data_IF_360385032297
#
_entry.id   IF_360385032297
#
_cell.length_a   1.000
_cell.length_b   1.000
_cell.length_c   1.000
_cell.angle_alpha   90.00
_cell.angle_beta   90.00
_cell.angle_gamma   90.00
#
_symmetry.space_group_name_H-M   'P 1'
#
loop_
_entity.id
_entity.type
_entity.pdbx_description
1 polymer ?
#
# COMPACT_ATOMS: atom_id res chain seq x y z
N UNK A 1 -0.78 6.61 9.52
CA UNK A 1 0.17 5.37 9.38
C UNK A 1 1.63 5.26 10.71
N UNK A 2 1.65 4.33 11.13
CA UNK A 2 2.98 4.73 11.93
C UNK A 2 4.14 3.29 11.77
N UNK A 3 5.38 3.93 11.03
CA UNK A 3 6.86 3.74 10.95
C UNK A 3 7.62 4.06 12.16
N UNK A 4 8.45 2.46 12.25
CA UNK A 4 9.36 2.77 12.96
C UNK A 4 10.90 2.10 12.42
N UNK A 5 11.58 2.58 12.70
CA UNK A 5 13.00 2.65 12.18
C UNK A 5 12.69 2.76 10.55
N UNK A 6 11.98 3.53 9.89
CA UNK A 6 11.50 3.16 8.63
C UNK A 6 10.80 1.94 8.03
N UNK A 7 10.57 1.20 9.13
CA UNK A 7 9.72 -0.03 8.88
C UNK A 7 8.16 0.08 9.24
N UNK A 8 7.24 0.16 8.50
CA UNK A 8 5.64 -0.19 8.43
C UNK A 8 5.11 -0.71 9.31
N UNK A 9 4.58 -0.08 10.70
CA UNK A 9 4.33 -1.12 12.15
C UNK A 9 2.57 -0.85 11.34
N UNK A 10 1.77 -0.35 11.38
CA UNK A 10 0.19 0.03 10.98
C UNK A 10 0.42 0.70 10.15
N UNK A 11 -0.52 0.81 8.92
CA UNK A 11 -1.34 1.49 7.65
C UNK A 11 -2.49 1.28 7.43
N UNK A 12 -3.06 2.78 7.32
CA UNK A 12 -4.53 2.23 7.03
C UNK A 12 -4.42 3.39 5.57
N UNK A 13 -4.91 2.89 4.79
CA UNK A 13 -5.28 3.34 3.03
C UNK A 13 -6.88 3.62 3.50
N UNK A 14 -7.27 4.93 3.22
CA UNK A 14 -8.27 5.74 3.41
C UNK A 14 -9.07 6.28 2.18
N UNK A 15 -9.38 6.74 1.68
CA UNK A 15 -10.11 7.69 0.32
C UNK A 15 -10.77 7.61 -0.22
N UNK A 16 -11.26 8.06 -1.68
CA UNK A 16 -12.05 7.70 -3.11
C UNK A 16 -11.46 7.21 -3.94
N UNK A 17 -11.57 5.33 -3.80
CA UNK A 17 -10.62 4.71 -4.56
C UNK A 17 -11.93 3.64 -5.29
N UNK A 18 -12.01 3.00 -5.79
CA UNK A 18 -12.16 1.84 -6.28
C UNK A 18 -11.13 0.60 -6.32
N UNK A 19 -11.41 -0.69 -5.27
CA UNK A 19 -11.22 -1.66 -5.34
C UNK A 19 -11.71 -3.06 -5.45
N UNK A 20 -11.64 -4.22 -6.26
CA UNK A 20 -12.71 -5.22 -6.11
C UNK A 20 -11.55 -5.91 -6.36
N UNK A 21 -11.72 -7.45 -5.34
CA UNK A 21 -13.05 -7.11 -4.06
C UNK A 21 -12.97 -6.21 -2.89
N UNK A 22 -13.85 -5.65 -2.57
CA UNK A 22 -13.55 -4.57 -1.63
C UNK A 22 -12.63 -4.54 -0.48
N UNK A 23 -13.09 -5.91 0.30
CA UNK A 23 -12.16 -6.17 1.12
C UNK A 23 -10.31 -6.46 1.18
N UNK A 24 -10.51 -6.26 -0.09
CA UNK A 24 -8.47 -6.80 -0.81
C UNK A 24 -8.16 -5.15 -0.56
N UNK A 25 -8.64 -4.21 0.38
CA UNK A 25 -7.61 -3.18 1.04
C UNK A 25 -7.41 -3.61 1.70
N UNK A 26 -8.13 -4.19 2.63
CA UNK A 26 -7.73 -4.54 4.10
C UNK A 26 -6.43 -6.05 4.40
N UNK A 27 -6.44 -6.96 2.74
CA UNK A 27 -5.80 -7.57 2.52
C UNK A 27 -4.19 -7.29 2.35
N UNK A 28 -4.36 -5.31 1.23
CA UNK A 28 -3.19 -4.59 0.84
C UNK A 28 -2.40 -3.91 2.31
N UNK A 29 -2.77 -3.45 3.05
CA UNK A 29 -2.72 -3.16 4.51
C UNK A 29 -1.87 -3.91 5.03
N UNK A 30 -2.20 -5.35 5.38
CA UNK A 30 -1.70 -5.98 6.05
C UNK A 30 -0.30 -6.55 5.39
N UNK A 31 -0.07 -6.57 3.99
CA UNK A 31 1.02 -6.83 3.19
C UNK A 31 2.14 -5.64 2.91
N UNK A 32 1.68 -4.28 3.78
CA UNK A 32 2.69 -3.78 3.37
C UNK A 32 3.18 -3.58 4.78
N UNK A 33 2.34 -3.99 6.26
CA UNK A 33 2.68 -4.50 7.55
C UNK A 33 4.70 -5.31 7.39
N UNK A 34 5.51 -4.79 7.52
CA UNK A 34 6.61 -4.79 8.00
C UNK A 34 7.38 -4.63 6.57
N UNK A 35 6.99 -3.79 6.11
CA UNK A 35 7.63 -3.30 5.19
C UNK A 35 8.59 -2.25 5.16
N UNK A 36 9.77 -2.15 4.06
CA UNK A 36 10.46 -0.75 4.01
C UNK A 36 9.60 0.57 3.82
N UNK A 37 9.37 1.35 4.29
CA UNK A 37 9.26 2.58 3.42
C UNK A 37 10.17 3.20 2.33
N UNK A 38 10.48 2.47 1.19
CA UNK A 38 11.28 3.02 0.19
C UNK A 38 10.31 2.52 -1.17
N UNK A 39 10.46 3.35 -2.26
CA UNK A 39 9.42 3.10 -3.36
C UNK A 39 9.79 1.43 -3.70
N UNK A 40 11.07 1.14 -3.81
CA UNK A 40 11.02 -0.34 -4.30
C UNK A 40 10.70 -1.55 -3.89
N UNK A 41 10.57 -1.67 -2.67
CA UNK A 41 9.79 -2.33 -1.63
C UNK A 41 8.42 -2.62 -1.86
N UNK A 42 7.79 -1.27 -1.27
CA UNK A 42 6.45 -0.71 -1.57
C UNK A 42 5.89 -1.26 -2.92
N UNK A 43 6.28 -0.92 -3.72
CA UNK A 43 6.34 -1.24 -5.18
C UNK A 43 6.23 -2.86 -5.54
N UNK A 44 7.15 -3.48 -5.19
CA UNK A 44 7.16 -4.81 -5.04
C UNK A 44 5.85 -5.39 -4.19
N UNK A 45 5.59 -5.60 -2.80
CA UNK A 45 5.05 -5.53 -2.22
C UNK A 45 3.65 -5.54 -2.69
N UNK A 46 3.39 -4.03 -3.46
CA UNK A 46 1.79 -3.84 -4.00
C UNK A 46 1.21 -4.87 -5.27
N UNK A 47 2.39 -4.39 -5.80
CA UNK A 47 2.19 -5.28 -7.31
C UNK A 47 2.14 -7.00 -7.53
N UNK A 48 2.88 -7.45 -6.29
CA UNK A 48 2.70 -9.35 -6.00
C UNK A 48 1.35 -9.02 -5.25
N UNK A 49 0.92 -8.30 -4.74
CA UNK A 49 -0.52 -8.48 -3.93
C UNK A 49 -1.57 -8.32 -4.69
N UNK A 50 -1.75 -7.34 -5.98
CA UNK A 50 -2.47 -7.19 -6.80
C UNK A 50 -2.93 -8.48 -8.09
N UNK A 51 -1.13 -8.86 -8.23
CA UNK A 51 -0.81 -9.92 -9.55
C UNK A 51 -1.84 -11.32 -8.77
N UNK A 52 -1.60 -11.55 -7.22
CA UNK A 52 -1.33 -13.42 -6.76
C UNK A 52 -3.15 -13.10 -6.48
N UNK A 53 -3.81 -11.82 -6.04
CA UNK A 53 -4.90 -11.95 -5.55
C UNK A 53 -5.91 -11.64 -6.58
N UNK A 54 -5.55 -11.18 -7.86
CA UNK A 54 -6.42 -10.99 -9.40
C UNK A 54 -6.86 -9.67 -8.61
N UNK A 55 -6.73 -8.83 -8.21
CA UNK A 55 -7.63 -7.75 -7.58
C UNK A 55 -7.47 -6.22 -8.72
N UNK A 56 -9.11 -6.23 -8.89
CA UNK A 56 -8.60 -4.87 -10.06
C UNK A 56 -8.66 -3.42 -9.07
N UNK A 57 -7.81 -2.56 -9.46
CA UNK A 57 -7.89 -1.40 -8.84
C UNK A 57 -7.98 -0.32 -10.32
N UNK A 58 -9.05 -0.34 -10.58
CA UNK A 58 -9.18 0.77 -11.92
C UNK A 58 -8.56 2.51 -11.18
N UNK A 59 -8.29 2.62 -12.34
CA UNK A 59 -8.19 4.76 -12.34
C UNK A 59 -6.43 4.56 -11.57
N UNK A 60 -6.14 3.50 -11.19
CA UNK A 60 -4.23 3.69 -10.27
C UNK A 60 -3.62 2.68 -10.64
N UNK A 61 -2.30 2.70 -10.54
CA UNK A 61 -1.05 1.94 -10.66
C UNK A 61 -0.94 1.83 -9.23
N UNK A 62 -0.29 0.38 -9.17
CA UNK A 62 0.67 0.81 -7.86
C UNK A 62 1.29 1.21 -7.28
N UNK A 63 2.27 2.19 -8.23
CA UNK A 63 2.96 3.21 -8.21
C UNK A 63 2.01 4.54 -7.31
N UNK A 64 0.92 4.44 -8.53
CA UNK A 64 0.12 5.68 -7.24
C UNK A 64 -0.11 5.59 -6.20
N UNK A 65 -0.64 4.32 -5.44
CA UNK A 65 -0.72 3.79 -4.14
C UNK A 65 1.03 4.49 -3.26
N UNK A 66 2.41 3.10 -3.77
CA UNK A 66 3.40 3.93 -3.66
C UNK A 66 3.15 5.70 -3.40
N UNK A 67 3.33 6.30 -4.37
CA UNK A 67 3.54 8.23 -3.85
C UNK A 67 2.74 8.43 -3.01
N UNK A 68 1.72 8.06 -3.01
CA UNK A 68 0.89 8.52 -1.75
C UNK A 68 0.90 7.72 -0.76
N UNK A 69 1.28 6.60 -0.24
CA UNK A 69 2.19 6.08 0.68
C UNK A 69 3.53 7.32 1.68
N UNK A 70 4.30 7.27 0.00
CA UNK A 70 5.49 8.36 0.32
C UNK A 70 4.67 9.53 0.86
N UNK A 71 3.72 10.36 -0.14
CA UNK A 71 3.60 11.87 -0.13
C UNK A 71 3.06 11.99 1.82
N UNK A 72 2.02 10.49 2.35
CA UNK A 72 1.52 10.47 3.45
C UNK A 72 2.89 10.14 4.69
N UNK A 73 3.96 9.99 4.37
CA UNK A 73 4.62 9.64 5.36
C UNK A 73 4.58 10.97 6.08
N UNK A 74 4.53 10.70 7.62
CA UNK A 74 4.61 11.98 9.15
C UNK A 74 5.68 12.33 9.24
N UNK A 75 6.36 13.53 8.39
CA UNK A 75 7.60 14.54 9.32
C UNK A 75 8.21 13.84 10.09
N UNK A 76 9.22 13.37 10.15
CA UNK A 76 10.06 13.06 11.37
C UNK A 76 10.51 14.30 12.33
#
# INVERSE_FOLDING_TARGET
>A
MEVDNGIIKSIRITGDFFMYPEDAIRGLENALVGAKLDAVELEGRISKFLSERSVEFPMMTARDIVNAILSAKPEG
#
